data_IF_950688146150
#
_entry.id   IF_950688146150
#
_cell.length_a   1.000
_cell.length_b   1.000
_cell.length_c   1.000
_cell.angle_alpha   90.00
_cell.angle_beta   90.00
_cell.angle_gamma   90.00
#
_symmetry.space_group_name_H-M   'P 1'
#
loop_
_entity.id
_entity.type
_entity.pdbx_description
1 polymer ?
#
# COMPACT_ATOMS: atom_id res chain seq x y z
N UNK A 1 -0.32 -16.83 25.49
CA UNK A 1 -1.34 -16.03 24.67
C UNK A 1 -0.88 -14.57 24.00
N UNK A 2 0.12 -14.35 23.86
CA UNK A 2 0.87 -13.13 22.99
C UNK A 2 1.14 -14.27 21.23
N UNK A 3 1.02 -15.37 21.18
CA UNK A 3 1.03 -16.16 19.85
C UNK A 3 0.30 -16.52 19.31
N UNK A 4 -0.83 -16.68 19.88
CA UNK A 4 -2.22 -16.59 19.30
C UNK A 4 -2.88 -15.71 18.63
N UNK A 5 -2.75 -14.04 19.17
CA UNK A 5 -3.18 -13.10 18.61
C UNK A 5 -2.02 -12.64 17.90
N UNK A 6 -1.19 -12.83 17.82
CA UNK A 6 -0.14 -12.91 16.59
C UNK A 6 -0.38 -13.03 15.09
N UNK A 7 -0.59 -15.02 15.29
CA UNK A 7 -1.32 -15.89 14.38
C UNK A 7 -2.20 -15.08 13.58
N UNK A 8 -3.19 -15.16 14.12
CA UNK A 8 -4.29 -14.25 13.96
C UNK A 8 -4.17 -13.12 13.58
N UNK A 9 -3.53 -11.91 13.29
CA UNK A 9 -3.51 -11.02 13.05
C UNK A 9 -2.28 -11.07 11.77
N UNK A 10 -1.58 -11.66 11.67
CA UNK A 10 -0.72 -12.53 10.90
C UNK A 10 -0.89 -12.28 9.12
N UNK A 11 -2.41 -13.55 9.34
CA UNK A 11 -3.04 -14.15 8.47
C UNK A 11 -4.19 -12.87 7.89
N UNK A 12 -4.67 -12.14 8.84
CA UNK A 12 -5.35 -10.69 8.16
C UNK A 12 -4.76 -9.95 7.39
N UNK A 13 -3.27 -9.89 7.22
CA UNK A 13 -2.82 -8.84 6.76
C UNK A 13 -1.93 -9.31 5.94
N UNK A 14 -1.23 -10.73 5.32
CA UNK A 14 -0.61 -11.37 4.78
C UNK A 14 -1.19 -12.66 4.44
N UNK A 15 -1.32 -13.08 2.97
CA UNK A 15 -1.64 -13.81 1.80
C UNK A 15 -0.72 -15.08 1.76
N UNK A 16 0.65 -14.79 2.55
CA UNK A 16 1.78 -15.91 2.31
C UNK A 16 2.93 -15.27 3.29
N UNK A 17 3.60 -16.63 3.62
CA UNK A 17 4.96 -16.43 4.47
C UNK A 17 5.65 -16.03 4.00
N UNK A 18 5.76 -15.64 2.34
CA UNK A 18 7.04 -14.95 1.72
C UNK A 18 6.94 -13.61 1.76
N UNK A 19 5.37 -13.05 1.73
CA UNK A 19 5.26 -11.75 1.42
C UNK A 19 5.63 -11.63 2.98
N UNK A 20 5.03 -11.75 4.03
CA UNK A 20 5.50 -11.38 5.28
C UNK A 20 7.01 -11.32 6.05
N UNK A 21 7.70 -12.40 5.52
CA UNK A 21 8.55 -12.44 4.91
C UNK A 21 9.77 -11.36 4.43
N UNK A 22 9.54 -10.75 3.70
CA UNK A 22 9.44 -10.21 2.72
C UNK A 22 9.53 -8.65 3.58
N UNK A 23 8.64 -8.27 4.30
CA UNK A 23 7.56 -7.22 4.57
C UNK A 23 8.56 -7.25 6.58
N UNK A 24 9.04 -8.30 7.17
CA UNK A 24 9.51 -8.29 8.25
C UNK A 24 10.93 -8.05 8.26
N UNK A 25 11.78 -8.00 6.77
CA UNK A 25 12.88 -8.33 6.75
C UNK A 25 13.55 -9.57 7.23
N UNK A 26 13.03 -10.61 7.50
CA UNK A 26 13.67 -12.20 7.86
C UNK A 26 13.46 -13.16 6.45
N UNK A 27 13.61 -14.17 7.10
CA UNK A 27 14.16 -15.42 5.99
C UNK A 27 12.45 -16.11 6.45
N UNK A 28 11.62 -16.70 5.61
CA UNK A 28 10.85 -17.34 5.68
C UNK A 28 10.69 -18.54 6.64
N UNK A 29 12.10 -19.06 6.41
CA UNK A 29 11.82 -20.36 7.65
C UNK A 29 11.63 -19.66 9.21
N UNK A 30 12.06 -17.69 9.20
CA UNK A 30 12.16 -17.39 10.54
C UNK A 30 10.34 -17.55 11.22
N UNK A 31 9.95 -17.01 10.16
CA UNK A 31 8.31 -16.73 10.18
C UNK A 31 7.70 -18.18 10.13
N UNK A 32 8.46 -19.26 9.76
CA UNK A 32 7.60 -20.93 9.97
C UNK A 32 7.78 -20.86 11.46
N UNK A 33 9.14 -20.98 12.20
CA UNK A 33 9.26 -21.11 13.27
C UNK A 33 8.24 -20.44 14.35
N UNK A 34 7.87 -18.86 13.58
CA UNK A 34 7.18 -18.10 14.83
C UNK A 34 5.55 -18.64 14.67
N UNK A 35 5.35 -18.83 13.88
CA UNK A 35 3.72 -19.72 13.27
C UNK A 35 3.53 -20.84 14.11
N UNK A 36 4.63 -21.84 13.94
CA UNK A 36 4.82 -23.32 14.44
C UNK A 36 4.93 -22.99 16.10
N UNK A 37 5.02 -21.87 16.71
CA UNK A 37 5.53 -21.89 18.30
C UNK A 37 7.06 -22.27 18.87
N UNK A 38 7.80 -22.31 17.53
CA UNK A 38 8.88 -23.47 17.75
C UNK A 38 10.15 -22.13 18.45
N UNK A 39 9.66 -20.97 18.25
CA UNK A 39 10.37 -19.41 19.12
C UNK A 39 9.50 -18.78 19.26
N UNK A 40 9.79 -17.63 20.19
CA UNK A 40 8.82 -16.56 20.28
C UNK A 40 9.05 -15.80 19.13
N UNK A 41 8.23 -14.75 19.38
CA UNK A 41 7.92 -13.97 17.92
C UNK A 41 9.17 -12.71 18.31
N UNK A 42 9.58 -12.17 17.43
CA UNK A 42 10.80 -10.65 17.93
C UNK A 42 9.45 -9.79 18.56
N UNK A 43 9.84 -9.42 19.64
CA UNK A 43 8.90 -7.61 19.75
C UNK A 43 9.11 -7.12 19.07
N UNK A 44 10.00 -6.52 17.90
CA UNK A 44 9.61 -5.74 17.29
C UNK A 44 8.75 -6.15 16.06
N UNK A 45 8.44 -7.61 15.85
CA UNK A 45 7.90 -8.12 14.37
C UNK A 45 6.53 -7.85 14.80
N UNK A 46 6.20 -8.44 16.01
CA UNK A 46 4.99 -7.93 16.89
C UNK A 46 4.30 -6.22 16.89
N UNK A 47 5.31 -5.62 17.11
CA UNK A 47 5.09 -3.97 17.66
C UNK A 47 4.69 -3.14 15.88
N UNK A 48 5.47 -4.20 14.72
CA UNK A 48 5.40 -3.80 13.47
C UNK A 48 3.89 -4.41 12.62
N UNK A 49 3.68 -5.07 13.36
CA UNK A 49 2.39 -5.90 12.71
C UNK A 49 0.67 -5.18 13.25
N UNK A 50 1.28 -4.45 13.96
CA UNK A 50 -0.05 -3.83 15.37
C UNK A 50 0.25 -2.15 14.69
N UNK A 51 1.33 -1.63 14.27
CA UNK A 51 1.28 -0.59 13.38
C UNK A 51 1.00 -1.07 12.11
N UNK A 52 1.14 -1.95 11.60
CA UNK A 52 0.22 -2.56 10.27
C UNK A 52 -1.21 -2.55 10.49
N UNK A 53 -1.51 -3.05 11.47
CA UNK A 53 -3.24 -3.37 11.47
C UNK A 53 -4.03 -2.05 11.77
N UNK A 54 -3.39 -1.01 12.45
CA UNK A 54 -4.28 0.14 12.79
C UNK A 54 -3.74 1.29 11.44
N UNK A 55 -3.14 0.09 10.95
CA UNK A 55 -3.02 1.59 9.85
C UNK A 55 -2.07 2.74 9.95
N UNK A 56 -1.02 2.71 9.31
CA UNK A 56 0.35 3.58 8.99
C UNK A 56 0.40 4.27 7.89
N UNK A 57 0.87 5.44 7.92
CA UNK A 57 1.41 6.04 6.70
C UNK A 57 2.90 5.17 6.18
N UNK A 58 2.12 4.38 4.61
CA UNK A 58 3.27 3.86 4.14
C UNK A 58 4.71 4.55 3.75
N UNK A 59 5.72 4.40 3.70
CA UNK A 59 6.75 4.50 3.29
C UNK A 59 6.94 4.97 2.15
N UNK A 60 6.18 5.69 1.28
CA UNK A 60 5.94 5.76 0.02
C UNK A 60 6.39 7.41 -0.64
N UNK A 61 7.05 7.55 -2.21
CA UNK A 61 7.29 8.89 -2.13
C UNK A 61 5.66 9.56 -2.33
N UNK A 62 4.57 9.41 -2.24
CA UNK A 62 3.69 10.25 -2.53
C UNK A 62 2.72 10.41 -0.81
N UNK A 63 3.34 9.75 0.22
CA UNK A 63 3.24 10.41 1.25
C UNK A 63 4.53 11.57 2.09
N UNK A 64 6.01 11.59 0.93
CA UNK A 64 6.37 12.58 0.94
C UNK A 64 6.22 14.06 1.43
N UNK A 65 6.71 14.33 2.54
CA UNK A 65 6.47 16.16 3.41
C UNK A 65 4.85 15.76 4.04
N UNK A 66 4.17 14.90 3.96
CA UNK A 66 3.36 14.46 5.23
C UNK A 66 3.67 13.96 6.39
N UNK A 67 3.31 15.04 7.48
CA UNK A 67 3.67 14.50 8.86
C UNK A 67 2.59 14.31 9.50
N UNK A 68 2.37 13.83 11.29
CA UNK A 68 1.63 13.28 12.03
C UNK A 68 2.48 14.11 13.01
N UNK A 69 1.45 14.60 13.86
CA UNK A 69 1.81 15.30 15.30
C UNK A 69 1.05 14.31 16.11
N UNK A 70 1.65 13.48 16.78
CA UNK A 70 1.22 12.29 17.99
C UNK A 70 0.17 13.22 18.22
N UNK A 71 0.98 13.79 19.37
CA UNK A 71 0.92 14.63 20.68
C UNK A 71 -0.90 15.27 20.27
N UNK A 72 -1.14 16.07 18.94
CA UNK A 72 -2.17 16.44 18.98
C UNK A 72 -3.15 15.71 17.89
N UNK A 73 -2.84 14.27 17.50
CA UNK A 73 -3.69 13.47 16.42
C UNK A 73 -3.97 14.60 15.21
N UNK A 74 -3.31 14.85 14.35
CA UNK A 74 -3.69 15.72 13.33
C UNK A 74 -2.57 15.25 12.09
N UNK A 75 -3.02 15.37 11.02
CA UNK A 75 -2.36 15.13 10.09
C UNK A 75 -1.53 16.88 9.28
N UNK A 76 -0.17 16.72 8.91
CA UNK A 76 0.46 18.43 8.49
C UNK A 76 1.01 18.20 7.16
N UNK A 77 0.26 18.65 5.98
CA UNK A 77 0.69 18.55 4.89
C UNK A 77 1.88 18.82 4.78
N UNK A 78 2.60 18.85 3.31
CA UNK A 78 3.78 19.44 2.90
C UNK A 78 3.47 21.00 3.11
N UNK A 79 2.19 21.65 2.39
CA UNK A 79 2.37 23.34 2.58
C UNK A 79 1.86 23.37 3.96
N UNK A 80 1.69 23.27 4.94
CA UNK A 80 1.98 23.45 6.64
C UNK A 80 0.47 23.44 6.71
N UNK A 81 -0.19 22.68 5.96
CA UNK A 81 -1.81 23.04 6.22
C UNK A 81 -2.11 21.82 7.24
N UNK A 82 -3.04 21.94 8.12
CA UNK A 82 -3.40 21.06 9.44
C UNK A 82 -4.77 20.50 9.11
N UNK A 83 -4.93 19.13 9.20
CA UNK A 83 -6.01 17.92 9.12
C UNK A 83 -6.31 17.44 10.10
N UNK A 84 -7.30 18.00 10.80
CA UNK A 84 -7.79 16.93 12.36
C UNK A 84 -8.67 15.81 11.47
N UNK A 85 -8.82 14.63 12.20
CA UNK A 85 -9.51 13.38 11.61
C UNK A 85 -10.90 13.76 11.55
N UNK A 86 -11.71 14.80 12.31
CA UNK A 86 -12.99 15.35 12.07
C UNK A 86 -12.82 16.26 10.78
N UNK A 87 -11.99 16.75 10.32
CA UNK A 87 -12.01 17.62 9.13
C UNK A 87 -11.51 16.52 7.77
N UNK A 88 -11.17 15.68 8.22
CA UNK A 88 -10.70 14.65 7.22
C UNK A 88 -12.23 14.12 6.70
N UNK A 89 -12.77 13.64 7.67
CA UNK A 89 -14.13 12.83 7.52
C UNK A 89 -14.90 13.62 6.91
N UNK A 90 -14.92 14.95 7.15
CA UNK A 90 -15.95 16.27 6.54
C UNK A 90 -15.61 16.21 5.23
N UNK A 91 -14.22 16.07 4.56
CA UNK A 91 -13.36 16.01 3.36
C UNK A 91 -14.44 15.63 2.03
N UNK A 92 -14.98 14.76 2.57
CA UNK A 92 -15.84 13.88 1.76
C UNK A 92 -16.79 14.70 1.39
N UNK A 93 -17.51 14.71 2.20
CA UNK A 93 -19.23 15.63 2.15
C UNK A 93 -18.57 16.96 1.24
N UNK A 94 -18.02 17.82 1.94
CA UNK A 94 -17.21 18.91 1.09
C UNK A 94 -16.99 19.11 -0.32
N UNK A 95 -16.47 17.79 -0.72
CA UNK A 95 -16.27 17.71 -1.92
C UNK A 95 -18.02 17.57 -2.80
N UNK A 96 -18.72 16.62 -2.50
CA UNK A 96 -19.36 16.19 -2.99
C UNK A 96 -20.79 17.42 -2.98
N UNK A 97 -20.18 18.62 -2.15
CA UNK A 97 -21.14 20.06 -1.90
C UNK A 97 -20.62 20.27 -2.96
N UNK A 98 -19.39 21.00 -3.18
CA UNK A 98 -18.28 21.39 -4.38
C UNK A 98 -18.99 20.71 -5.69
N UNK A 99 -19.34 19.73 -6.09
CA UNK A 99 -19.12 18.97 -7.08
C UNK A 99 -20.81 19.37 -7.34
N UNK A 100 -21.66 19.36 -6.12
CA UNK A 100 -23.07 19.62 -6.61
C UNK A 100 -23.78 21.26 -7.19
N UNK A 101 -22.85 21.89 -6.36
CA UNK A 101 -23.00 23.44 -6.56
C UNK A 101 -22.43 23.61 -8.04
N UNK A 102 -21.16 23.04 -8.37
CA UNK A 102 -20.38 23.14 -9.66
C UNK A 102 -21.79 22.76 -10.99
N UNK A 103 -22.65 21.61 -10.88
CA UNK A 103 -23.21 21.05 -11.52
C UNK A 103 -24.30 22.58 -11.25
N UNK A 104 -24.94 23.03 -10.72
CA UNK A 104 -26.27 23.75 -10.73
C UNK A 104 -26.14 24.78 -11.11
N UNK A 105 -24.69 25.49 -11.33
CA UNK A 105 -24.25 26.99 -10.91
C UNK A 105 -23.67 27.00 -12.63
N UNK A 106 -23.35 26.16 -13.20
CA UNK A 106 -22.45 26.11 -14.10
C UNK A 106 -21.56 26.66 -14.45
N UNK A 107 -20.70 26.41 -13.17
CA UNK A 107 -19.54 27.06 -12.98
C UNK A 107 -18.33 26.35 -13.55
N UNK A 108 -18.29 27.17 -15.09
CA UNK A 108 -17.08 26.85 -15.96
C UNK A 108 -15.48 26.65 -15.35
N UNK A 109 -15.53 26.54 -14.31
CA UNK A 109 -14.63 26.21 -13.06
C UNK A 109 -14.04 24.65 -14.42
N UNK A 110 -13.71 24.46 -15.13
CA UNK A 110 -12.74 23.12 -15.49
C UNK A 110 -11.82 22.79 -14.15
N UNK A 111 -12.14 22.08 -13.36
CA UNK A 111 -10.73 21.78 -13.18
C UNK A 111 -9.38 21.28 -13.42
N UNK A 112 -8.61 22.15 -13.68
CA UNK A 112 -7.38 21.60 -14.04
C UNK A 112 -6.68 20.47 -13.28
N UNK A 113 -6.87 19.52 -13.87
CA UNK A 113 -6.43 18.40 -13.26
C UNK A 113 -4.82 18.31 -13.62
N UNK A 114 -3.78 19.09 -12.87
CA UNK A 114 -2.64 19.04 -13.09
C UNK A 114 -2.79 17.25 -13.00
N UNK A 115 -1.94 16.87 -14.39
CA UNK A 115 -1.49 15.44 -14.29
C UNK A 115 -0.12 15.38 -12.98
N UNK A 116 -0.68 15.48 -11.84
CA UNK A 116 0.25 15.17 -10.87
C UNK A 116 0.40 13.21 -11.45
N UNK A 117 1.52 13.28 -12.15
CA UNK A 117 1.65 12.05 -12.35
C UNK A 117 2.45 11.54 -11.20
N UNK A 118 1.23 11.10 -10.45
CA UNK A 118 1.77 10.51 -9.27
C UNK A 118 2.57 9.23 -8.90
N UNK A 119 4.54 9.51 -8.59
CA UNK A 119 4.89 8.59 -8.74
C UNK A 119 5.27 7.57 -8.45
N UNK A 120 5.56 6.58 -8.87
CA UNK A 120 5.10 4.88 -9.31
C UNK A 120 5.23 4.32 -8.03
N UNK A 121 4.66 3.20 -6.84
CA UNK A 121 5.07 3.20 -5.24
C UNK A 121 6.21 2.49 -5.45
N UNK A 122 7.22 2.66 -4.08
CA UNK A 122 8.59 1.70 -4.44
C UNK A 122 7.72 -0.34 -4.14
N UNK A 123 8.68 -0.77 -4.68
CA UNK A 123 8.45 -2.59 -4.47
C UNK A 123 9.33 -3.32 -4.17
N UNK A 124 9.84 -3.67 -3.36
CA UNK A 124 10.99 -4.85 -3.29
C UNK A 124 12.78 -3.80 -4.14
N UNK A 125 12.85 -2.82 -3.31
CA UNK A 125 14.45 -2.37 -2.94
C UNK A 125 13.89 -1.90 -4.36
N UNK A 126 13.34 -1.39 -5.52
CA UNK A 126 13.52 -0.77 -6.43
C UNK A 126 11.82 -0.14 -6.87
N UNK A 127 12.25 1.14 -7.65
CA UNK A 127 11.19 2.17 -8.13
C UNK A 127 10.92 1.60 -9.72
N UNK A 128 9.47 1.38 -9.26
CA UNK A 128 8.40 0.74 -10.39
C UNK A 128 8.79 2.02 -11.63
N UNK A 129 8.56 1.79 -12.54
CA UNK A 129 8.91 2.84 -13.86
C UNK A 129 7.82 2.68 -14.78
N UNK A 130 6.59 2.06 -14.76
CA UNK A 130 5.80 1.90 -15.48
C UNK A 130 4.50 1.01 -14.59
N UNK A 131 3.63 1.45 -14.27
CA UNK A 131 2.63 0.84 -13.70
C UNK A 131 2.51 -0.49 -14.37
N UNK A 132 1.81 -1.60 -13.09
CA UNK A 132 1.39 -2.74 -13.78
C UNK A 132 0.61 -3.13 -14.65
N UNK A 133 0.53 -2.95 -15.77
CA UNK A 133 -0.70 -3.49 -16.68
C UNK A 133 -0.97 -4.77 -16.45
N UNK A 134 -2.38 -5.09 -16.30
CA UNK A 134 -2.84 -6.43 -16.01
C UNK A 134 -3.25 -6.97 -17.94
N UNK A 135 -3.39 -6.21 -18.16
CA UNK A 135 -3.44 -6.95 -20.07
C UNK A 135 -2.29 -6.93 -20.39
N UNK A 136 -1.64 -8.32 -20.30
CA UNK A 136 -0.74 -8.88 -21.08
C UNK A 136 -0.63 -8.00 -22.87
N UNK A 137 0.21 -7.48 -23.52
CA UNK A 137 -0.04 -7.12 -24.61
C UNK A 137 -0.28 -8.40 -26.20
N UNK A 138 -0.96 -8.27 -27.30
CA UNK A 138 -0.91 -9.00 -27.97
C UNK A 138 0.62 -9.94 -28.35
N UNK A 139 1.73 -9.07 -28.28
CA UNK A 139 2.66 -9.17 -29.09
C UNK A 139 3.63 -10.15 -27.39
N UNK A 140 3.15 -9.94 -26.37
CA UNK A 140 3.47 -10.71 -24.96
C UNK A 140 2.89 -11.86 -24.94
N UNK A 141 1.66 -11.94 -25.50
CA UNK A 141 0.85 -13.29 -25.79
C UNK A 141 1.40 -14.32 -26.17
N UNK A 142 2.26 -13.99 -27.95
CA UNK A 142 2.81 -14.69 -28.59
C UNK A 142 4.17 -15.14 -28.70
N UNK A 143 4.96 -13.83 -27.77
CA UNK A 143 6.05 -14.47 -26.86
C UNK A 143 5.73 -15.70 -26.30
N UNK A 144 4.87 -15.44 -24.80
CA UNK A 144 4.72 -16.67 -24.45
C UNK A 144 4.60 -17.86 -24.76
N UNK A 145 3.20 -18.05 -26.28
CA UNK A 145 3.15 -19.32 -26.76
C UNK A 145 4.22 -19.60 -27.60
N UNK A 146 4.90 -19.08 -27.79
CA UNK A 146 6.19 -19.46 -28.56
C UNK A 146 7.18 -20.20 -27.74
N UNK A 147 7.39 -19.36 -26.67
CA UNK A 147 8.46 -20.07 -25.54
C UNK A 147 8.04 -21.76 -24.78
N UNK A 148 6.35 -21.61 -25.09
CA UNK A 148 6.02 -22.54 -24.38
C UNK A 148 6.15 -23.64 -25.77
N UNK A 149 5.94 -23.69 -26.99
CA UNK A 149 5.99 -24.49 -27.80
C UNK A 149 7.40 -24.81 -28.06
N UNK A 150 8.09 -24.20 -27.94
CA UNK A 150 10.14 -24.36 -27.93
C UNK A 150 10.25 -25.17 -26.45
N UNK A 151 9.90 -25.19 -25.68
CA UNK A 151 10.00 -26.04 -24.20
C UNK A 151 9.18 -27.40 -24.74
N UNK A 152 8.54 -27.44 -25.65
CA UNK A 152 7.87 -28.59 -25.40
C UNK A 152 8.39 -29.44 -27.01
N UNK A 153 8.75 -28.54 -27.93
CA UNK A 153 9.78 -29.47 -28.56
C UNK A 153 11.11 -29.63 -28.24
N UNK A 154 12.23 -29.50 -26.89
CA UNK A 154 12.75 -29.88 -26.39
C UNK A 154 12.68 -30.98 -25.48
N UNK A 155 11.25 -30.95 -25.14
CA UNK A 155 11.25 -32.41 -24.43
C UNK A 155 10.87 -33.57 -25.30
#
# INVERSE_FOLDING_TARGET
MLHESFVTLFWRHFESIRQAAAWFHVREITVQRWLNGEVDVNPMAEKLLIIRARGYLPDDTRWQGFRICEDRCIIITPENRVFSPKELDAWVLRNDEYHALKRMYELDYIPTRSNVVTPLPFRGGRRLKEPRQETITKEQKKLHRNAREKRRKAN
#
